data_IF_365617599730
#
_entry.id   IF_365617599730
#
_cell.length_a   1.000
_cell.length_b   1.000
_cell.length_c   1.000
_cell.angle_alpha   90.00
_cell.angle_beta   90.00
_cell.angle_gamma   90.00
#
_symmetry.space_group_name_H-M   'P 1'
#
loop_
_entity.id
_entity.type
_entity.pdbx_description
1 polymer ?
#
# COMPACT_ATOMS: atom_id res chain seq x y z
N UNK A 1 -12.87 1.32 22.69
CA UNK A 1 -12.37 2.66 21.84
C UNK A 1 -10.77 2.66 21.36
N UNK A 2 -9.88 1.73 22.30
CA UNK A 2 -8.79 1.87 21.93
C UNK A 2 -8.27 1.14 21.02
N UNK A 3 -8.76 -0.16 20.27
CA UNK A 3 -8.81 -0.26 18.72
C UNK A 3 -8.55 0.08 17.56
N UNK A 4 -9.49 1.56 17.49
CA UNK A 4 -9.65 2.70 16.42
C UNK A 4 -7.76 3.70 16.21
N UNK A 5 -7.73 3.84 17.53
CA UNK A 5 -6.23 4.37 17.72
C UNK A 5 -5.20 3.57 17.79
N UNK A 6 -4.86 2.71 17.79
CA UNK A 6 -3.87 1.33 17.44
C UNK A 6 -3.59 1.26 16.13
N UNK A 7 -5.10 0.56 15.26
CA UNK A 7 -5.15 0.81 13.71
C UNK A 7 -4.55 1.94 12.95
N UNK A 8 -4.97 3.44 13.75
CA UNK A 8 -4.32 4.55 13.06
C UNK A 8 -3.20 4.87 13.14
N UNK A 9 -2.39 4.57 14.09
CA UNK A 9 -0.91 4.47 14.87
C UNK A 9 -0.25 3.75 13.90
N UNK A 10 -0.99 2.22 13.44
CA UNK A 10 -0.37 1.15 12.58
C UNK A 10 -0.62 1.29 11.08
N UNK A 11 -1.35 2.39 10.91
CA UNK A 11 -1.57 2.45 9.36
C UNK A 11 -0.44 3.92 9.05
N UNK A 12 -0.50 4.92 9.88
CA UNK A 12 0.43 6.31 10.24
C UNK A 12 2.31 5.38 9.95
N UNK A 13 2.36 4.63 10.83
CA UNK A 13 3.63 4.41 11.02
C UNK A 13 4.12 3.63 9.64
N UNK A 14 3.04 2.76 9.45
CA UNK A 14 3.22 1.93 7.94
C UNK A 14 3.39 2.83 6.24
N UNK A 15 2.83 4.41 6.71
CA UNK A 15 2.90 4.98 5.85
C UNK A 15 4.40 5.93 5.45
N UNK A 16 4.85 6.25 6.85
CA UNK A 16 6.15 7.02 7.19
C UNK A 16 6.70 5.60 6.55
N UNK A 17 7.18 4.87 6.93
CA UNK A 17 8.37 3.75 6.21
C UNK A 17 7.94 3.38 4.82
N UNK A 18 7.12 3.54 4.20
CA UNK A 18 6.60 3.22 2.99
C UNK A 18 7.02 4.77 1.96
N UNK A 19 6.82 5.68 3.13
CA UNK A 19 7.22 6.84 1.88
C UNK A 19 9.00 7.14 1.91
N UNK A 20 9.55 6.73 2.92
CA UNK A 20 11.39 6.45 3.15
C UNK A 20 12.07 5.61 2.20
N UNK A 21 10.76 4.46 2.41
CA UNK A 21 11.33 3.57 0.64
C UNK A 21 10.91 3.83 -0.75
N UNK A 22 10.12 5.21 -0.93
CA UNK A 22 10.04 5.44 -2.02
C UNK A 22 9.08 4.74 -2.81
N UNK A 23 8.11 3.87 -2.08
CA UNK A 23 6.90 3.64 -2.42
C UNK A 23 5.71 4.48 -2.23
N UNK A 24 5.45 5.10 -3.13
CA UNK A 24 4.66 6.57 -2.82
C UNK A 24 3.50 6.20 -2.87
N UNK A 25 2.63 4.95 -3.65
CA UNK A 25 1.56 4.95 -3.58
C UNK A 25 0.88 4.38 -2.64
N UNK A 26 1.32 3.47 -2.41
CA UNK A 26 1.59 2.67 -1.46
C UNK A 26 1.42 3.69 0.34
N UNK A 27 2.46 4.54 0.40
CA UNK A 27 2.46 5.48 1.53
C UNK A 27 0.94 6.68 1.60
N UNK A 28 1.14 6.97 0.34
CA UNK A 28 -0.48 8.10 -0.23
C UNK A 28 -1.59 7.08 0.44
N UNK A 29 -1.78 5.74 0.01
CA UNK A 29 -2.96 4.83 0.46
C UNK A 29 -2.94 4.53 1.93
N UNK A 30 -1.70 4.36 2.82
CA UNK A 30 -2.05 4.56 4.32
C UNK A 30 -2.32 5.64 5.28
N UNK A 31 -1.27 6.63 4.73
CA UNK A 31 -1.70 8.16 5.31
C UNK A 31 -3.51 8.32 4.67
N UNK A 32 -3.88 8.13 4.02
CA UNK A 32 -5.42 8.23 3.80
C UNK A 32 -5.89 7.49 4.63
N UNK A 33 -6.12 6.41 4.88
CA UNK A 33 -6.98 5.34 5.65
C UNK A 33 -6.32 5.98 7.07
N UNK A 34 -5.28 5.89 7.66
CA UNK A 34 -4.64 6.26 8.68
C UNK A 34 -5.11 7.99 8.99
N UNK A 35 -5.80 8.70 8.02
CA UNK A 35 -6.13 9.97 9.03
C UNK A 35 -7.13 9.68 9.52
N UNK A 36 -8.16 8.77 8.10
CA UNK A 36 -9.42 8.59 8.27
C UNK A 36 -10.07 8.24 9.47
N UNK A 37 -9.26 6.95 10.40
CA UNK A 37 -9.30 6.32 11.02
C UNK A 37 -8.91 7.22 12.27
N UNK A 38 -8.10 8.18 12.30
CA UNK A 38 -7.68 8.82 13.30
C UNK A 38 -8.59 10.14 13.22
N UNK A 39 -9.33 10.61 12.42
CA UNK A 39 -10.49 11.48 12.55
C UNK A 39 -11.81 11.20 13.64
N UNK A 40 -12.15 9.17 12.73
CA UNK A 40 -12.92 9.21 13.45
C UNK A 40 -12.62 8.87 15.27
N UNK A 41 -11.43 8.75 15.61
CA UNK A 41 -11.35 8.90 16.88
C UNK A 41 -11.52 10.34 17.50
N UNK A 42 -10.44 10.97 16.88
CA UNK A 42 -10.94 12.28 17.73
C UNK A 42 -12.75 12.91 17.51
N UNK A 43 -13.21 12.51 16.73
CA UNK A 43 -15.20 12.29 17.12
C UNK A 43 -15.21 12.23 18.13
N UNK A 44 -14.82 11.03 19.26
CA UNK A 44 -15.24 10.26 19.88
C UNK A 44 -14.59 10.72 21.14
N UNK A 45 -13.79 11.58 21.63
CA UNK A 45 -13.01 11.90 22.65
C UNK A 45 -13.95 13.30 22.81
N UNK A 46 -14.09 13.12 24.33
CA UNK A 46 -14.70 14.45 25.23
C UNK A 46 -14.41 15.58 25.56
N UNK A 47 -12.92 15.72 25.68
CA UNK A 47 -11.88 16.97 26.28
C UNK A 47 -11.52 17.19 24.41
N UNK A 48 -11.78 18.59 24.45
CA UNK A 48 -11.07 19.48 23.30
C UNK A 48 -10.13 19.97 23.41
N UNK A 49 -9.04 20.10 24.35
CA UNK A 49 -7.62 20.10 24.61
C UNK A 49 -6.95 18.94 23.56
N UNK A 50 -7.45 17.24 24.06
CA UNK A 50 -6.87 16.48 23.46
C UNK A 50 -7.78 16.37 21.63
N UNK A 51 -8.33 16.50 21.62
CA UNK A 51 -9.03 17.16 20.21
C UNK A 51 -8.12 17.77 19.51
N UNK A 52 -7.86 18.86 20.03
CA UNK A 52 -6.96 19.29 19.02
C UNK A 52 -5.48 19.34 18.74
N UNK A 53 -4.84 19.22 19.78
CA UNK A 53 -3.64 18.39 20.25
C UNK A 53 -3.50 17.17 19.11
N UNK A 54 -4.70 16.04 18.76
CA UNK A 54 -4.57 15.79 17.33
C UNK A 54 -5.12 16.03 16.19
N UNK A 55 -6.08 16.78 16.04
CA UNK A 55 -5.86 17.76 15.11
C UNK A 55 -4.86 18.45 14.50
N UNK A 56 -3.94 18.77 15.18
CA UNK A 56 -2.66 19.50 14.02
C UNK A 56 -1.99 18.48 14.03
N UNK A 57 -1.98 17.17 14.61
CA UNK A 57 -1.29 15.95 13.55
C UNK A 57 -1.83 15.18 12.66
N UNK A 58 -3.12 15.53 12.54
CA UNK A 58 -3.94 15.39 11.51
C UNK A 58 -3.35 15.93 10.22
N UNK A 59 -3.67 17.38 10.93
CA UNK A 59 -2.94 18.62 9.30
C UNK A 59 -1.52 18.05 9.01
N UNK A 60 -1.08 17.46 9.92
CA UNK A 60 0.47 17.39 9.38
C UNK A 60 0.31 16.49 8.23
N UNK A 61 -0.41 15.24 8.48
CA UNK A 61 -0.42 14.18 8.23
C UNK A 61 -1.09 14.44 6.39
N UNK A 62 -2.06 15.24 6.92
CA UNK A 62 -2.68 15.54 5.07
C UNK A 62 -1.67 16.43 4.68
N UNK A 63 -1.16 17.24 5.16
CA UNK A 63 0.04 18.60 4.20
C UNK A 63 0.64 17.19 3.78
N UNK A 64 1.59 16.16 4.49
CA UNK A 64 2.41 15.25 3.61
C UNK A 64 1.62 14.38 2.87
N UNK A 65 0.53 14.09 2.65
CA UNK A 65 0.26 13.34 1.74
C UNK A 65 -0.39 13.94 0.82
N UNK A 66 -0.99 15.40 0.15
CA UNK A 66 -0.87 15.84 -0.76
C UNK A 66 0.45 16.31 -1.61
N UNK A 67 1.44 16.82 -0.59
CA UNK A 67 2.87 16.76 -1.63
C UNK A 67 2.69 15.40 -2.05
N UNK A 68 2.83 14.14 -1.72
CA UNK A 68 2.73 12.80 -2.06
C UNK A 68 2.32 13.11 -3.04
N UNK A 69 0.80 13.10 -3.22
CA UNK A 69 -0.14 13.11 -4.42
C UNK A 69 0.36 13.84 -5.47
N UNK A 70 0.80 15.06 -5.51
CA UNK A 70 1.32 15.95 -6.48
C UNK A 70 2.46 15.41 -7.10
N UNK A 71 3.60 15.10 -6.23
CA UNK A 71 4.72 14.06 -6.42
C UNK A 71 4.38 13.00 -8.02
N UNK A 72 3.49 12.25 -7.23
CA UNK A 72 2.81 11.48 -7.51
C UNK A 72 2.40 11.55 -9.16
N UNK A 73 1.51 12.89 -9.07
CA UNK A 73 0.72 13.19 -10.74
C UNK A 73 1.51 13.85 -11.26
N UNK A 74 2.97 14.52 -10.69
CA UNK A 74 3.72 15.20 -11.77
C UNK A 74 4.88 13.69 -12.52
N UNK A 75 5.12 12.91 -11.59
CA UNK A 75 5.56 11.80 -12.64
C UNK A 75 5.29 10.88 -13.35
N UNK A 76 3.84 10.89 -12.79
CA UNK A 76 2.96 10.64 -14.13
C UNK A 76 2.43 10.81 -15.03
N UNK A 77 2.75 12.38 -15.26
CA UNK A 77 2.77 13.20 -16.26
C UNK A 77 3.92 13.20 -16.95
N UNK A 78 5.21 12.97 -16.52
CA UNK A 78 6.26 13.06 -17.52
C UNK A 78 6.49 11.01 -17.92
N UNK A 79 5.51 10.46 -17.90
CA UNK A 79 5.48 9.18 -18.10
C UNK A 79 6.76 8.68 -17.36
N UNK A 80 7.33 9.05 -16.27
CA UNK A 80 8.42 8.59 -15.41
C UNK A 80 7.93 7.86 -14.27
N UNK A 81 7.00 7.06 -14.04
CA UNK A 81 6.36 6.88 -12.71
C UNK A 81 5.93 4.78 -13.17
N UNK A 82 7.79 4.65 -12.26
CA UNK A 82 7.39 3.04 -12.50
C UNK A 82 7.69 2.83 -10.73
N UNK A 83 6.82 2.17 -10.11
CA UNK A 83 7.16 1.61 -8.90
C UNK A 83 8.17 0.41 -8.75
N UNK A 84 9.91 0.42 -8.25
CA UNK A 84 10.55 -0.45 -8.54
C UNK A 84 10.77 -1.22 -6.97
N UNK A 85 10.53 -1.91 -6.77
CA UNK A 85 11.22 -2.78 -5.75
C UNK A 85 11.47 -3.72 -5.54
N UNK A 86 12.41 -3.97 -4.97
CA UNK A 86 13.40 -5.62 -4.82
C UNK A 86 12.74 -6.30 -3.87
N UNK A 87 12.72 -7.84 -4.24
CA UNK A 87 12.57 -8.46 -3.94
C UNK A 87 13.93 -9.29 -3.68
N UNK A 88 14.46 -9.30 -2.15
CA UNK A 88 15.63 -10.00 -1.86
C UNK A 88 15.54 -11.29 -1.74
N UNK A 89 17.04 -12.08 -1.70
CA UNK A 89 17.16 -13.56 -1.90
C UNK A 89 16.57 -14.64 -0.50
N UNK A 90 15.64 -15.28 -1.09
CA UNK A 90 14.79 -15.91 0.27
C UNK A 90 13.73 -14.98 1.42
N UNK A 91 13.55 -13.71 0.45
CA UNK A 91 12.26 -12.50 1.18
C UNK A 91 11.40 -13.39 0.84
N UNK A 92 9.86 -13.34 1.58
CA UNK A 92 8.47 -13.76 1.66
C UNK A 92 7.55 -12.98 1.77
N UNK A 93 6.05 -13.12 1.12
CA UNK A 93 5.02 -11.76 1.58
C UNK A 93 4.99 -11.61 -0.02
N UNK A 94 5.52 -11.66 -1.33
CA UNK A 94 5.54 -10.97 -2.39
C UNK A 94 4.41 -12.32 -3.13
N UNK A 95 3.22 -12.63 -3.11
CA UNK A 95 2.62 -13.32 -3.94
C UNK A 95 1.89 -12.11 -4.69
N UNK A 96 1.33 -12.86 -5.94
CA UNK A 96 0.76 -11.89 -7.23
C UNK A 96 -0.27 -10.77 -6.27
N UNK A 97 -0.88 -11.33 -5.66
CA UNK A 97 -2.24 -10.88 -4.83
C UNK A 97 -1.56 -9.43 -3.97
N UNK A 98 -0.42 -9.75 -3.29
CA UNK A 98 0.04 -8.75 -2.34
C UNK A 98 0.90 -7.55 -3.57
N UNK A 99 1.37 -7.86 -5.37
CA UNK A 99 1.95 -7.16 -5.43
C UNK A 99 0.86 -6.37 -6.80
N UNK A 100 0.08 -6.94 -6.95
CA UNK A 100 -0.89 -6.35 -8.13
C UNK A 100 -2.08 -6.12 -7.68
N UNK A 101 -2.48 -6.75 -6.06
CA UNK A 101 -4.11 -6.94 -6.04
C UNK A 101 -4.53 -5.32 -5.95
N UNK A 102 -3.72 -3.99 -5.98
CA UNK A 102 -3.60 -3.01 -5.40
C UNK A 102 -4.09 -2.16 -6.90
N UNK A 103 -3.88 -3.03 -7.92
CA UNK A 103 -4.02 -2.77 -9.52
C UNK A 103 -5.27 -2.95 -10.19
N UNK A 104 -5.54 -4.33 -9.22
CA UNK A 104 -6.39 -5.24 -9.87
C UNK A 104 -8.13 -4.86 -9.51
N UNK A 105 -8.50 -3.54 -9.58
CA UNK A 105 -10.03 -3.08 -9.38
C UNK A 105 -11.10 -3.76 -10.26
N UNK A 106 -11.96 -3.39 -9.87
CA UNK A 106 -13.61 -4.31 -10.93
C UNK A 106 -13.54 -3.62 -11.93
N UNK A 107 -12.29 -2.22 -12.23
CA UNK A 107 -12.70 -1.93 -13.68
C UNK A 107 -12.02 -2.54 -14.23
N UNK A 108 -10.52 -3.24 -14.02
CA UNK A 108 -9.93 -3.64 -15.08
C UNK A 108 -10.87 -4.96 -15.84
N UNK A 109 -10.74 -4.87 -17.23
CA UNK A 109 -11.54 -5.62 -18.48
C UNK A 109 -10.47 -6.25 -18.54
N UNK A 110 -9.52 -6.23 -19.24
CA UNK A 110 -7.99 -6.74 -19.80
C UNK A 110 -6.73 -6.69 -19.29
N UNK A 111 -6.30 -7.64 -19.22
CA UNK A 111 -4.70 -8.10 -18.63
C UNK A 111 -4.06 -9.07 -19.67
N UNK A 112 -2.82 -8.54 -20.65
CA UNK A 112 -2.29 -8.34 -21.17
C UNK A 112 -0.52 -8.64 -20.22
N UNK A 113 -0.47 -9.95 -20.73
CA UNK A 113 1.25 -10.37 -19.71
C UNK A 113 1.99 -11.00 -21.37
N UNK A 114 3.36 -10.21 -20.71
CA UNK A 114 4.23 -10.90 -22.01
C UNK A 114 5.17 -11.44 -20.99
N UNK A 115 5.70 -12.71 -20.90
CA UNK A 115 6.39 -13.64 -20.08
C UNK A 115 7.57 -14.62 -21.00
N UNK A 116 8.78 -14.53 -21.24
CA UNK A 116 9.38 -15.16 -22.28
C UNK A 116 9.37 -16.46 -21.49
N UNK A 117 8.96 -16.89 -20.03
CA UNK A 117 9.58 -18.03 -19.43
C UNK A 117 8.30 -18.78 -19.07
N UNK A 118 7.03 -18.71 -19.37
CA UNK A 118 5.12 -19.67 -19.52
C UNK A 118 5.45 -20.60 -20.53
N UNK A 119 6.60 -21.64 -20.11
CA UNK A 119 6.52 -22.51 -21.04
C UNK A 119 6.84 -24.08 -20.29
N UNK A 120 7.18 -24.02 -18.91
CA UNK A 120 7.06 -25.52 -18.15
C UNK A 120 5.64 -26.24 -17.49
N UNK A 121 5.40 -27.12 -17.09
CA UNK A 121 4.16 -27.59 -16.25
C UNK A 121 4.51 -26.48 -14.44
N UNK A 122 5.10 -26.11 -14.30
CA UNK A 122 5.53 -26.00 -13.14
C UNK A 122 5.35 -24.28 -13.39
N UNK A 123 5.55 -23.53 -14.32
CA UNK A 123 5.16 -22.55 -15.05
C UNK A 123 3.81 -21.86 -14.97
N UNK A 124 3.15 -23.05 -15.57
CA UNK A 124 1.83 -23.01 -15.57
C UNK A 124 1.17 -23.01 -14.54
N UNK A 125 1.75 -24.24 -13.27
CA UNK A 125 0.84 -24.22 -12.48
C UNK A 125 0.98 -22.48 -11.36
N UNK A 126 2.09 -22.14 -11.48
CA UNK A 126 2.35 -20.94 -10.81
C UNK A 126 1.34 -19.56 -11.42
N UNK A 127 0.81 -19.66 -12.42
CA UNK A 127 -0.14 -18.75 -13.30
C UNK A 127 -1.11 -19.35 -12.57
N UNK A 128 -1.78 -20.76 -12.78
CA UNK A 128 -3.10 -21.17 -12.29
C UNK A 128 -3.62 -20.85 -10.69
N UNK A 129 -2.19 -21.39 -9.93
CA UNK A 129 -2.27 -21.63 -8.64
C UNK A 129 -2.07 -20.24 -7.54
N UNK A 130 -1.53 -19.14 -8.32
CA UNK A 130 -1.57 -18.06 -7.08
C UNK A 130 -2.87 -17.10 -7.66
N UNK A 131 -3.99 -17.56 -8.20
CA UNK A 131 -5.57 -16.90 -8.00
C UNK A 131 -5.74 -17.17 -5.75
N UNK A 132 -5.36 -17.71 -5.19
CA UNK A 132 -6.03 -17.84 -4.28
C UNK A 132 -5.21 -18.76 -2.80
N UNK A 133 -3.47 -18.87 -2.92
CA UNK A 133 -2.63 -19.10 -1.97
C UNK A 133 -1.47 -18.56 -1.39
N UNK A 134 -0.27 -18.56 -0.23
CA UNK A 134 0.44 -18.19 -0.01
C UNK A 134 1.56 -19.48 -0.57
N UNK A 135 2.72 -18.84 -1.15
CA UNK A 135 3.70 -19.83 -1.48
C UNK A 135 4.62 -20.63 -0.44
N UNK A 136 4.33 -22.03 -0.65
CA UNK A 136 5.22 -22.74 0.42
C UNK A 136 6.14 -23.35 -0.63
N UNK A 137 7.46 -22.84 -0.88
CA UNK A 137 8.80 -23.06 -1.49
C UNK A 137 8.95 -24.78 -1.19
N UNK A 138 9.72 -25.38 -1.82
CA UNK A 138 9.99 -26.23 -2.23
C UNK A 138 10.60 -26.57 -4.10
N UNK A 139 11.80 -26.50 -3.97
CA UNK A 139 12.40 -26.69 -5.51
C UNK A 139 13.28 -27.71 -5.15
N UNK A 140 13.21 -29.16 -6.23
CA UNK A 140 14.66 -29.74 -5.79
C UNK A 140 15.62 -29.67 -5.67
#
# INVERSE_FOLDING_TARGET
MSNSLELAQFLLKKAVDLDEKGRWTESLNFYQEGVTELLKYVRGLPSRDDQQKIREKVETYIGRAEILKQKLDEKKKMGDYHEQFEIKNNDKGYSYESLFGRFLDEFVEHISVTDPYIHNTFQNQYRLDNQDRPWSGHVP
#
